data_IF_972299831074
#
_entry.id   IF_972299831074
#
_cell.length_a   1.000
_cell.length_b   1.000
_cell.length_c   1.000
_cell.angle_alpha   90.00
_cell.angle_beta   90.00
_cell.angle_gamma   90.00
#
_symmetry.space_group_name_H-M   'P 1'
#
loop_
_entity.id
_entity.type
_entity.pdbx_description
1 polymer ?
#
# COMPACT_ATOMS: atom_id res chain seq x y z
N UNK A 1 23.29 -64.55 4.43
CA UNK A 1 23.97 -64.60 6.10
C UNK A 1 23.38 -63.10 6.12
N UNK A 2 21.81 -62.91 7.02
CA UNK A 2 22.13 -63.12 8.49
C UNK A 2 22.03 -61.44 8.62
N UNK A 3 21.27 -61.00 9.46
CA UNK A 3 21.02 -59.61 9.38
C UNK A 3 21.56 -58.75 11.25
N UNK A 4 20.79 -57.69 11.72
CA UNK A 4 21.41 -57.03 12.62
C UNK A 4 21.22 -57.31 13.83
N UNK A 5 20.67 -56.83 14.81
CA UNK A 5 21.43 -55.62 15.90
C UNK A 5 22.31 -55.60 16.72
N UNK A 6 22.47 -54.81 17.79
CA UNK A 6 22.58 -54.49 19.15
C UNK A 6 22.98 -53.65 20.19
N UNK A 7 22.56 -53.37 21.12
CA UNK A 7 22.97 -51.87 21.97
C UNK A 7 24.34 -52.33 22.67
N UNK A 8 25.09 -51.25 23.37
CA UNK A 8 25.46 -51.26 24.89
C UNK A 8 26.56 -50.11 24.86
N UNK A 9 27.15 -48.85 24.99
CA UNK A 9 27.45 -49.03 26.62
C UNK A 9 27.00 -47.51 27.15
N UNK A 10 26.06 -47.49 27.76
CA UNK A 10 25.91 -46.54 28.98
C UNK A 10 26.59 -46.99 30.28
N UNK A 11 27.73 -46.22 31.08
CA UNK A 11 27.87 -46.77 32.32
C UNK A 11 29.80 -46.60 32.56
N UNK A 12 30.16 -45.36 32.91
CA UNK A 12 31.28 -45.85 33.71
C UNK A 12 32.04 -43.95 34.49
N UNK A 13 30.54 -43.94 35.61
CA UNK A 13 30.80 -42.74 36.16
C UNK A 13 31.58 -42.83 37.38
N UNK A 14 32.43 -41.89 37.90
CA UNK A 14 32.77 -41.94 38.94
C UNK A 14 33.75 -42.84 39.58
N UNK A 15 35.36 -41.72 39.49
CA UNK A 15 35.98 -41.28 41.15
C UNK A 15 37.00 -40.83 40.96
N UNK A 16 36.97 -40.23 41.56
CA UNK A 16 38.23 -39.48 42.83
C UNK A 16 38.24 -38.26 43.19
N UNK A 17 38.71 -37.63 44.47
CA UNK A 17 38.27 -36.93 45.03
C UNK A 17 38.41 -35.03 45.62
N UNK A 18 37.49 -34.30 46.11
CA UNK A 18 38.01 -33.13 47.05
C UNK A 18 38.52 -33.25 48.09
N UNK A 19 39.71 -32.21 47.81
CA UNK A 19 40.46 -32.03 49.10
C UNK A 19 39.99 -30.57 49.57
N UNK A 20 40.08 -30.60 50.94
CA UNK A 20 40.02 -29.10 51.66
C UNK A 20 41.18 -28.63 51.25
N UNK A 21 40.86 -27.19 51.87
CA UNK A 21 41.81 -26.09 52.47
C UNK A 21 40.95 -24.95 52.52
N UNK A 22 40.89 -24.42 54.20
CA UNK A 22 40.20 -23.27 54.58
C UNK A 22 41.61 -22.70 55.07
N UNK A 23 42.22 -21.43 54.47
CA UNK A 23 41.63 -20.48 55.34
C UNK A 23 42.26 -18.98 54.32
N UNK A 24 42.03 -17.43 54.01
CA UNK A 24 42.28 -16.53 54.73
C UNK A 24 41.96 -15.24 54.68
N UNK A 25 41.12 -14.78 55.18
CA UNK A 25 39.78 -13.20 54.94
C UNK A 25 41.25 -12.45 54.59
N UNK A 26 40.52 -11.50 53.58
CA UNK A 26 40.82 -9.78 54.25
C UNK A 26 39.86 -9.10 53.07
N UNK A 27 39.40 -8.01 53.10
CA UNK A 27 38.24 -7.20 53.24
C UNK A 27 38.22 -6.09 52.33
N UNK A 28 36.94 -5.72 52.03
CA UNK A 28 36.38 -4.22 51.96
C UNK A 28 36.55 -4.14 50.03
N UNK A 29 35.53 -4.64 49.24
CA UNK A 29 34.99 -3.47 48.31
C UNK A 29 33.65 -3.69 48.46
N UNK A 30 32.60 -2.63 49.37
CA UNK A 30 31.20 -1.97 48.66
C UNK A 30 30.96 -1.86 47.75
N UNK A 31 31.00 -2.08 46.13
CA UNK A 31 30.61 -1.67 45.53
C UNK A 31 29.00 -1.24 46.00
N UNK A 32 28.89 -0.15 46.00
CA UNK A 32 27.62 0.83 46.57
C UNK A 32 26.27 0.47 45.24
N UNK A 33 25.71 -0.40 45.26
CA UNK A 33 24.19 -0.43 44.05
C UNK A 33 23.79 1.30 44.12
N UNK A 34 24.02 2.23 44.12
CA UNK A 34 23.65 3.34 43.47
C UNK A 34 23.29 2.89 42.00
N UNK A 35 21.78 1.87 42.40
CA UNK A 35 20.91 1.55 41.41
C UNK A 35 20.15 3.56 40.85
N UNK A 36 21.15 4.10 39.87
CA UNK A 36 20.46 5.30 39.56
C UNK A 36 18.90 4.91 39.31
N UNK A 37 17.86 5.49 40.27
CA UNK A 37 16.74 5.25 40.12
C UNK A 37 16.27 6.59 38.98
N UNK A 38 16.55 6.09 37.52
CA UNK A 38 16.10 6.62 36.60
C UNK A 38 14.88 7.56 36.74
N UNK A 39 14.88 8.57 37.39
CA UNK A 39 13.55 9.45 37.52
C UNK A 39 12.53 9.48 36.26
N UNK A 40 11.44 8.82 36.21
CA UNK A 40 10.99 9.07 34.92
C UNK A 40 11.13 10.71 34.59
N UNK A 41 11.51 10.60 32.91
CA UNK A 41 11.28 12.16 32.00
C UNK A 41 10.17 13.18 32.91
N UNK A 42 10.03 14.09 33.06
CA UNK A 42 9.32 14.98 33.80
C UNK A 42 8.30 15.28 31.66
N UNK A 43 7.02 15.26 32.07
CA UNK A 43 6.33 15.18 30.32
C UNK A 43 6.98 15.80 29.33
N UNK A 44 7.74 17.07 30.13
CA UNK A 44 8.60 17.90 28.74
C UNK A 44 9.96 17.51 28.25
N UNK A 45 10.45 16.51 29.43
CA UNK A 45 11.58 15.92 28.67
C UNK A 45 11.28 15.01 27.48
N UNK A 46 10.14 13.79 28.41
CA UNK A 46 9.83 13.26 27.26
C UNK A 46 9.24 13.22 25.92
N UNK A 47 8.73 14.43 25.68
CA UNK A 47 8.46 15.04 24.39
C UNK A 47 9.51 15.33 23.81
N UNK A 48 10.50 15.91 24.27
CA UNK A 48 11.32 16.42 23.24
C UNK A 48 12.52 15.09 23.35
N UNK A 49 12.55 14.20 23.58
CA UNK A 49 13.60 12.64 23.81
C UNK A 49 12.70 11.94 22.37
N UNK A 50 11.36 12.06 22.71
CA UNK A 50 10.92 11.72 21.34
C UNK A 50 10.60 12.22 20.24
N UNK A 51 10.48 13.32 20.43
CA UNK A 51 11.05 14.12 19.26
C UNK A 51 12.47 14.29 18.43
N UNK A 52 13.36 14.20 19.15
CA UNK A 52 14.76 13.75 18.89
C UNK A 52 14.94 12.57 18.76
N UNK A 53 14.15 10.93 18.77
CA UNK A 53 13.97 9.92 18.86
C UNK A 53 13.78 9.13 17.54
N UNK A 54 12.17 9.85 16.85
CA UNK A 54 12.09 10.44 15.76
C UNK A 54 12.99 10.61 14.50
N UNK A 55 13.82 11.74 14.86
CA UNK A 55 14.68 12.75 14.30
C UNK A 55 15.81 11.50 13.71
N UNK A 56 16.52 10.79 14.93
CA UNK A 56 17.65 9.98 14.54
C UNK A 56 16.84 8.63 13.99
N UNK A 57 15.77 8.19 13.75
CA UNK A 57 14.56 7.26 12.88
C UNK A 57 15.07 6.15 13.91
N UNK A 58 14.74 5.93 15.23
CA UNK A 58 15.05 4.99 15.66
C UNK A 58 13.55 4.70 16.47
N UNK A 59 12.40 3.75 15.56
CA UNK A 59 11.10 3.87 15.92
C UNK A 59 10.85 2.69 17.25
N UNK A 60 11.93 2.08 17.37
CA UNK A 60 11.56 1.18 18.63
C UNK A 60 11.69 2.18 19.93
N UNK A 61 12.39 2.70 20.06
CA UNK A 61 12.84 4.26 21.02
C UNK A 61 11.94 5.06 21.20
N UNK A 62 10.91 5.51 19.80
CA UNK A 62 10.33 6.27 19.78
C UNK A 62 8.98 6.18 20.12
N UNK A 63 9.07 4.76 20.09
CA UNK A 63 7.30 3.90 20.51
C UNK A 63 7.13 3.79 21.96
N UNK A 64 8.52 3.31 22.31
CA UNK A 64 8.41 3.20 24.23
C UNK A 64 8.59 4.50 24.78
N UNK A 65 8.78 5.76 24.09
CA UNK A 65 8.24 6.84 25.01
C UNK A 65 7.45 7.63 24.33
N UNK A 66 6.69 7.43 23.20
CA UNK A 66 5.38 7.37 23.40
C UNK A 66 4.21 6.70 24.55
N UNK A 67 4.75 5.58 24.68
CA UNK A 67 3.79 4.86 25.78
C UNK A 67 3.90 5.23 26.88
N UNK A 68 4.99 6.33 27.19
CA UNK A 68 5.23 6.92 28.47
C UNK A 68 4.69 8.27 28.84
N UNK A 69 4.20 8.66 27.45
CA UNK A 69 3.43 10.04 27.85
C UNK A 69 2.05 9.93 28.18
N UNK A 70 1.66 10.85 29.29
CA UNK A 70 0.33 10.73 30.02
C UNK A 70 -0.44 12.10 29.06
N UNK A 71 -0.13 12.86 28.65
CA UNK A 71 -0.63 13.83 27.89
C UNK A 71 -0.78 13.15 26.24
N UNK A 72 -1.86 13.48 25.47
CA UNK A 72 -2.09 13.55 23.95
C UNK A 72 -0.59 13.90 23.36
N UNK A 73 -0.12 13.29 22.49
CA UNK A 73 0.93 13.85 21.56
C UNK A 73 0.53 14.68 20.09
N UNK A 74 0.62 16.28 20.34
CA UNK A 74 0.26 16.75 18.95
C UNK A 74 0.54 15.56 17.94
N UNK A 75 -0.78 16.05 16.73
CA UNK A 75 -0.96 15.11 14.94
C UNK A 75 0.00 15.04 14.28
N UNK A 76 0.72 16.10 14.20
CA UNK A 76 1.86 16.04 13.67
C UNK A 76 2.99 15.34 13.85
N UNK A 77 3.03 15.09 15.35
CA UNK A 77 4.38 14.13 16.18
C UNK A 77 4.15 13.03 15.89
N UNK A 78 2.84 12.87 15.73
CA UNK A 78 1.82 11.05 15.71
C UNK A 78 2.08 10.57 14.22
N UNK A 79 1.45 11.94 13.12
CA UNK A 79 2.11 11.76 11.68
C UNK A 79 3.75 11.42 11.52
N UNK A 80 4.50 11.98 12.27
CA UNK A 80 5.98 11.69 11.56
C UNK A 80 6.76 10.42 12.16
N UNK A 81 5.86 10.48 13.54
CA UNK A 81 6.16 8.61 14.22
C UNK A 81 5.79 7.62 12.93
N UNK A 82 4.00 7.99 12.59
CA UNK A 82 3.66 6.94 11.58
C UNK A 82 4.45 6.98 10.32
N UNK A 83 5.06 7.99 9.89
CA UNK A 83 5.53 7.66 8.43
C UNK A 83 6.79 6.95 8.80
N UNK A 84 7.68 7.43 9.54
CA UNK A 84 9.00 6.87 10.13
C UNK A 84 8.73 5.05 10.36
N UNK A 85 7.44 4.47 10.61
CA UNK A 85 7.18 2.94 11.14
C UNK A 85 6.85 2.41 9.49
N UNK A 86 5.74 3.39 9.06
CA UNK A 86 5.70 2.66 7.75
C UNK A 86 6.53 2.75 6.79
N UNK A 87 7.73 3.12 6.63
CA UNK A 87 9.15 3.40 5.97
C UNK A 87 9.37 1.77 6.34
N UNK A 88 9.31 1.40 7.44
CA UNK A 88 10.43 0.27 7.87
C UNK A 88 9.75 -1.03 6.92
N UNK A 89 10.36 -1.80 6.32
CA UNK A 89 9.94 -2.39 4.90
C UNK A 89 10.05 -3.75 5.47
N UNK A 90 10.42 -4.19 6.95
CA UNK A 90 10.64 -5.15 7.33
C UNK A 90 9.45 -5.72 8.84
N UNK A 91 9.23 -4.65 8.83
CA UNK A 91 8.15 -4.85 9.99
C UNK A 91 6.48 -4.69 10.24
N UNK A 92 5.65 -5.73 10.42
CA UNK A 92 4.80 -5.94 10.04
C UNK A 92 3.86 -5.34 11.17
N UNK A 93 4.77 -5.51 12.48
CA UNK A 93 4.12 -4.82 13.40
C UNK A 93 4.03 -3.20 13.45
N UNK A 94 5.05 -3.10 12.82
CA UNK A 94 5.26 -0.83 12.43
C UNK A 94 4.22 -0.78 11.56
N UNK A 95 3.94 -1.45 10.84
CA UNK A 95 2.94 -1.13 9.54
C UNK A 95 1.70 -0.86 10.47
N UNK A 96 1.25 -2.10 11.55
CA UNK A 96 0.36 -1.95 11.97
C UNK A 96 -0.24 -0.64 12.95
N UNK A 97 1.36 -0.41 13.46
CA UNK A 97 1.23 0.57 14.52
C UNK A 97 0.77 1.89 14.16
N UNK A 98 1.84 1.60 12.52
CA UNK A 98 1.87 3.82 11.86
C UNK A 98 0.55 3.53 11.60
N UNK A 99 -0.53 3.09 11.12
CA UNK A 99 -2.50 2.51 10.73
C UNK A 99 -2.72 3.13 12.16
N UNK A 100 -2.35 2.53 13.41
CA UNK A 100 -3.37 2.96 14.73
C UNK A 100 -2.79 3.96 14.88
N UNK A 101 -1.72 5.00 14.79
CA UNK A 101 -1.38 6.22 15.21
C UNK A 101 -2.20 7.16 13.60
N UNK A 102 -2.16 7.08 12.65
CA UNK A 102 -2.71 7.67 11.35
C UNK A 102 -4.37 7.64 11.91
N UNK A 103 -4.71 6.46 12.36
CA UNK A 103 -6.20 6.59 12.59
C UNK A 103 -6.85 7.49 13.42
N UNK A 104 -6.00 7.49 15.20
CA UNK A 104 -5.92 8.18 15.60
C UNK A 104 -5.82 9.65 15.57
N UNK A 105 -5.14 10.19 14.58
CA UNK A 105 -5.01 11.22 14.10
C UNK A 105 -5.98 11.81 13.09
N UNK A 106 -6.51 11.38 12.09
CA UNK A 106 -7.73 11.68 11.64
C UNK A 106 -9.19 11.10 12.39
N UNK A 107 -9.19 10.44 13.36
CA UNK A 107 -10.37 10.77 14.62
C UNK A 107 -10.19 12.19 15.10
N UNK A 108 -9.03 12.81 15.69
CA UNK A 108 -9.22 13.85 16.53
C UNK A 108 -10.00 15.19 16.12
N UNK A 109 -10.69 15.56 17.24
CA UNK A 109 -11.83 16.24 16.74
C UNK A 109 -10.72 17.99 16.34
N UNK A 110 -10.93 18.56 15.33
CA UNK A 110 -11.18 19.37 14.54
C UNK A 110 -9.31 19.18 14.17
N UNK A 111 -8.86 18.17 13.68
CA UNK A 111 -8.17 17.75 12.52
C UNK A 111 -8.02 18.65 11.11
N UNK A 112 -7.27 19.18 10.90
CA UNK A 112 -7.39 19.85 9.24
C UNK A 112 -5.97 19.50 8.51
N UNK A 113 -6.25 18.32 7.45
CA UNK A 113 -5.77 17.58 6.76
C UNK A 113 -4.42 18.79 5.99
N UNK A 114 -3.40 18.82 5.86
CA UNK A 114 -2.61 19.54 5.18
C UNK A 114 -1.67 17.87 4.23
N UNK A 115 -0.66 18.61 3.80
CA UNK A 115 0.20 18.23 3.08
C UNK A 115 0.82 17.05 3.37
N UNK A 116 1.33 17.16 4.98
CA UNK A 116 1.95 16.27 5.82
C UNK A 116 0.88 14.88 6.09
N UNK A 117 -0.41 15.20 6.50
CA UNK A 117 -1.35 13.89 6.55
C UNK A 117 -1.97 13.19 5.31
N UNK A 118 -1.32 13.94 3.49
CA UNK A 118 -1.81 13.23 2.60
C UNK A 118 -0.30 12.33 2.72
N UNK A 119 1.01 12.93 2.57
CA UNK A 119 2.25 11.83 2.67
C UNK A 119 1.92 10.70 3.39
N UNK A 120 1.82 10.90 4.79
CA UNK A 120 1.17 10.07 5.84
C UNK A 120 0.91 8.87 5.57
N UNK A 121 -0.51 9.60 4.92
CA UNK A 121 -1.69 8.48 4.49
C UNK A 121 -1.11 7.41 3.30
N UNK A 122 -0.69 8.19 2.30
CA UNK A 122 0.09 7.55 1.04
C UNK A 122 1.30 6.33 1.62
N UNK A 123 2.17 6.78 2.94
CA UNK A 123 3.23 5.98 2.99
C UNK A 123 2.22 4.85 3.93
N UNK A 124 1.48 4.90 4.96
CA UNK A 124 0.80 3.98 6.02
C UNK A 124 0.34 2.42 5.13
N UNK A 125 -0.83 3.18 3.91
CA UNK A 125 -1.60 2.68 3.17
C UNK A 125 -0.77 1.45 2.56
N UNK A 126 0.58 2.26 1.51
CA UNK A 126 1.66 1.15 1.24
C UNK A 126 2.22 0.35 2.02
N UNK A 127 2.22 0.80 2.95
CA UNK A 127 2.51 -0.51 4.11
C UNK A 127 2.07 -1.34 4.72
N UNK A 128 0.99 -1.27 4.47
CA UNK A 128 -0.19 -2.15 5.12
C UNK A 128 -0.91 -3.05 3.58
N UNK A 129 -0.59 -2.36 2.74
CA UNK A 129 -1.03 -3.37 1.60
C UNK A 129 0.48 -4.19 1.16
N UNK A 130 1.69 -3.63 1.29
CA UNK A 130 2.72 -4.30 1.04
C UNK A 130 2.98 -5.65 2.55
N UNK A 131 2.27 -5.50 3.43
CA UNK A 131 2.13 -6.57 4.41
C UNK A 131 0.88 -7.03 4.77
N UNK A 132 0.03 -7.33 3.23
CA UNK A 132 -1.04 -7.79 3.46
C UNK A 132 -2.47 -7.01 4.28
N UNK A 133 -2.48 -6.65 5.09
CA UNK A 133 -3.28 -5.79 5.71
C UNK A 133 -4.62 -4.79 5.27
N UNK A 134 -5.20 -5.16 4.29
CA UNK A 134 -5.61 -5.19 3.15
C UNK A 134 -7.15 -4.43 4.11
N UNK A 135 -7.65 -4.81 5.04
CA UNK A 135 -9.20 -4.18 6.10
C UNK A 135 -8.50 -2.91 6.93
N UNK A 136 -7.09 -3.18 7.26
CA UNK A 136 -6.35 -1.60 7.59
C UNK A 136 -6.11 -0.46 7.13
N UNK A 137 -6.01 -1.21 5.65
CA UNK A 137 -5.57 0.00 4.29
C UNK A 137 -6.93 0.39 3.69
N UNK A 138 -8.15 -0.08 3.86
CA UNK A 138 -9.68 -0.03 3.26
C UNK A 138 -9.97 0.67 4.49
N UNK A 139 -10.16 0.54 5.64
CA UNK A 139 -10.20 1.54 6.95
C UNK A 139 -9.40 3.31 6.98
N UNK A 140 -8.23 3.06 6.30
CA UNK A 140 -7.18 3.97 6.09
C UNK A 140 -7.74 4.75 4.78
N UNK A 141 -8.22 4.15 3.76
CA UNK A 141 -8.73 4.90 2.83
C UNK A 141 -10.11 5.61 3.04
N UNK A 142 -11.06 4.97 3.57
CA UNK A 142 -12.41 5.92 4.32
C UNK A 142 -12.19 7.04 4.76
N UNK A 143 -10.93 6.80 5.62
CA UNK A 143 -10.82 8.30 6.57
C UNK A 143 -9.91 9.18 5.76
N UNK A 144 -9.14 8.68 5.22
CA UNK A 144 -8.93 9.84 3.84
C UNK A 144 -9.90 10.12 3.19
N UNK A 145 -10.45 9.59 2.17
CA UNK A 145 -11.38 10.08 1.44
C UNK A 145 -12.61 11.49 2.55
N UNK A 146 -13.22 10.48 3.80
CA UNK A 146 -14.30 11.13 4.80
C UNK A 146 -13.27 12.90 4.88
N UNK A 147 -12.14 12.81 4.75
CA UNK A 147 -11.46 14.15 5.38
C UNK A 147 -11.07 15.05 3.96
N UNK A 148 -11.15 14.63 2.79
CA UNK A 148 -10.85 15.35 1.55
C UNK A 148 -9.25 15.00 1.25
N UNK A 149 -8.99 14.23 1.69
CA UNK A 149 -7.41 13.53 1.53
C UNK A 149 -7.31 12.78 0.29
N UNK A 150 -6.95 13.61 -1.04
CA UNK A 150 -6.54 12.71 -1.65
C UNK A 150 -5.50 11.89 -1.73
N UNK A 151 -5.04 10.59 -2.21
CA UNK A 151 -4.44 9.84 -2.56
C UNK A 151 -3.55 9.89 -3.65
N UNK A 152 -2.11 9.52 -3.91
CA UNK A 152 -1.55 9.81 -5.36
C UNK A 152 -1.89 8.14 -6.25
N UNK A 153 -1.70 8.07 -7.84
CA UNK A 153 -2.25 6.95 -8.13
C UNK A 153 -1.25 5.61 -8.25
N UNK A 154 0.11 5.59 -7.28
CA UNK A 154 0.33 4.29 -7.11
C UNK A 154 -0.25 3.79 -5.91
N UNK A 155 -0.39 4.31 -4.54
CA UNK A 155 -1.70 4.11 -3.65
C UNK A 155 -2.79 3.47 -4.30
N UNK A 156 -3.57 4.12 -4.99
CA UNK A 156 -4.65 3.59 -5.33
C UNK A 156 -4.41 2.20 -6.61
N UNK A 157 -3.66 2.18 -7.35
CA UNK A 157 -3.13 1.11 -7.78
C UNK A 157 -2.70 -0.03 -7.14
N UNK A 158 -2.37 0.82 -6.00
CA UNK A 158 -2.13 -0.50 -4.67
C UNK A 158 -3.20 -1.32 -4.13
N UNK A 159 -4.21 -0.30 -4.08
CA UNK A 159 -5.83 -1.03 -3.38
C UNK A 159 -6.53 -1.86 -4.34
N UNK A 160 -6.36 -1.32 -5.67
CA UNK A 160 -7.23 -2.12 -6.71
C UNK A 160 -6.76 -2.97 -7.06
N UNK A 161 -4.88 -3.67 -7.09
CA UNK A 161 -4.56 -4.87 -7.40
C UNK A 161 -4.92 -5.96 -5.88
N UNK A 162 -4.69 -5.03 -4.45
CA UNK A 162 -5.24 -5.40 -3.25
C UNK A 162 -6.22 -6.45 -3.45
N UNK A 163 -7.38 -5.50 -3.80
CA UNK A 163 -8.87 -5.77 -3.54
C UNK A 163 -9.06 -7.07 -4.43
N UNK A 164 -8.44 -6.81 -6.02
CA UNK A 164 -8.62 -7.67 -6.95
C UNK A 164 -8.28 -9.28 -5.99
N UNK A 165 -7.18 -9.05 -6.09
CA UNK A 165 -5.83 -10.10 -4.80
C UNK A 165 -7.28 -11.03 -4.33
N UNK A 166 -8.04 -10.12 -3.51
CA UNK A 166 -8.81 -10.80 -2.30
C UNK A 166 -10.39 -10.55 -2.83
N UNK A 167 -10.36 -11.09 -4.39
CA UNK A 167 -11.85 -11.10 -5.16
C UNK A 167 -13.06 -10.05 -4.15
N UNK A 168 -12.76 -8.98 -4.45
CA UNK A 168 -13.27 -7.85 -3.81
C UNK A 168 -13.37 -6.98 -5.14
N UNK A 169 -14.43 -7.32 -6.47
CA UNK A 169 -14.70 -6.82 -7.22
C UNK A 169 -15.38 -5.94 -7.46
N UNK A 170 -16.28 -5.38 -6.68
CA UNK A 170 -16.91 -4.67 -6.87
C UNK A 170 -16.69 -3.06 -6.17
N UNK A 171 -15.78 -3.45 -4.50
CA UNK A 171 -15.04 -2.29 -4.32
C UNK A 171 -13.91 -1.84 -5.63
N UNK A 172 -12.95 -2.61 -5.80
CA UNK A 172 -12.28 -2.09 -6.58
C UNK A 172 -12.90 -1.55 -7.42
N UNK A 173 -14.06 -1.87 -7.98
CA UNK A 173 -14.59 -1.23 -8.88
C UNK A 173 -15.32 0.52 -8.80
N UNK A 174 -15.98 0.33 -7.50
CA UNK A 174 -16.12 1.43 -6.79
C UNK A 174 -14.74 2.77 -6.50
N UNK A 175 -13.88 1.89 -6.29
CA UNK A 175 -12.49 2.95 -5.90
C UNK A 175 -11.80 3.74 -7.43
N UNK A 176 -11.97 2.71 -8.28
CA UNK A 176 -11.70 3.21 -10.09
C UNK A 176 -13.11 4.45 -10.10
N UNK A 177 -14.02 4.15 -10.32
CA UNK A 177 -15.61 5.31 -10.31
C UNK A 177 -14.66 6.40 -9.58
N UNK A 178 -14.47 6.38 -8.40
CA UNK A 178 -13.86 7.54 -7.48
C UNK A 178 -12.57 8.19 -8.29
N UNK A 179 -12.34 7.92 -8.65
CA UNK A 179 -10.78 8.30 -9.43
C UNK A 179 -10.89 8.76 -10.45
N UNK A 180 -12.21 8.35 -11.40
CA UNK A 180 -12.53 8.63 -12.33
C UNK A 180 -13.92 10.01 -12.05
N UNK A 181 -14.00 10.17 -10.62
CA UNK A 181 -15.05 11.20 -9.96
C UNK A 181 -14.13 12.74 -9.78
N UNK A 182 -13.03 12.18 -9.28
CA UNK A 182 -12.16 13.20 -8.81
C UNK A 182 -10.82 13.58 -9.63
N UNK A 183 -10.79 15.42 -9.25
CA UNK A 183 -9.64 16.26 -10.13
C UNK A 183 -8.33 15.67 -10.12
N UNK A 184 -7.97 14.86 -8.80
CA UNK A 184 -6.18 15.04 -8.02
C UNK A 184 -5.65 14.29 -8.51
N UNK A 185 -6.10 13.46 -9.56
CA UNK A 185 -5.02 12.09 -10.23
C UNK A 185 -5.86 12.11 -11.56
N UNK A 186 -5.14 11.72 -12.65
CA UNK A 186 -5.18 10.84 -13.79
C UNK A 186 -4.69 9.86 -14.21
N UNK A 187 -6.00 8.65 -13.72
CA UNK A 187 -5.86 7.60 -14.52
C UNK A 187 -4.88 7.56 -15.59
N UNK A 188 -4.60 6.23 -15.87
CA UNK A 188 -3.64 5.64 -17.51
C UNK A 188 -4.53 4.52 -17.36
N UNK A 189 -4.30 3.85 -18.62
CA UNK A 189 -4.53 2.57 -19.14
C UNK A 189 -4.56 1.68 -18.37
N UNK A 190 -3.26 1.67 -17.78
CA UNK A 190 -2.87 0.47 -16.86
C UNK A 190 -3.26 0.17 -15.63
N UNK A 191 -3.99 1.50 -14.96
CA UNK A 191 -4.81 1.44 -13.80
C UNK A 191 -6.41 0.19 -13.97
N UNK A 192 -6.33 0.80 -14.91
CA UNK A 192 -8.42 0.26 -15.56
C UNK A 192 -8.50 -0.98 -15.97
N UNK A 193 -6.92 -1.66 -16.68
CA UNK A 193 -6.62 -2.88 -17.24
C UNK A 193 -7.04 -4.38 -15.79
N UNK A 194 -6.52 -4.33 -15.11
CA UNK A 194 -6.96 -5.26 -13.54
C UNK A 194 -8.11 -5.23 -13.33
N UNK A 195 -9.20 -4.12 -13.49
CA UNK A 195 -10.51 -3.86 -13.03
C UNK A 195 -11.15 -4.51 -14.09
N UNK A 196 -11.17 -4.35 -15.52
CA UNK A 196 -11.62 -4.57 -16.82
C UNK A 196 -11.62 -5.89 -16.62
N UNK A 197 -10.58 -6.92 -16.82
CA UNK A 197 -10.43 -8.13 -16.69
C UNK A 197 -10.68 -9.23 -16.00
N UNK A 198 -10.98 -8.46 -15.00
CA UNK A 198 -11.87 -8.84 -13.27
C UNK A 198 -13.37 -9.11 -13.88
N UNK A 199 -14.25 -7.60 -14.26
CA UNK A 199 -15.22 -7.66 -14.75
C UNK A 199 -15.68 -8.69 -15.85
N UNK A 200 -14.49 -8.62 -17.17
CA UNK A 200 -14.58 -9.61 -18.28
C UNK A 200 -14.57 -10.79 -17.71
N UNK A 201 -14.02 -11.32 -17.00
CA UNK A 201 -14.24 -12.93 -16.31
C UNK A 201 -15.42 -13.10 -15.56
N UNK A 202 -15.70 -12.16 -14.58
CA UNK A 202 -17.28 -12.15 -13.73
C UNK A 202 -18.50 -11.96 -14.68
N UNK A 203 -18.68 -11.74 -16.25
CA UNK A 203 -19.42 -11.51 -17.32
C UNK A 203 -20.17 -10.42 -17.22
N UNK A 204 -19.59 -9.60 -16.37
CA UNK A 204 -20.03 -7.90 -16.30
C UNK A 204 -19.69 -7.11 -17.26
N UNK A 205 -19.78 -7.32 -18.67
CA UNK A 205 -19.50 -6.80 -19.86
C UNK A 205 -20.90 -4.97 -19.98
N UNK A 206 -21.38 -5.13 -19.70
CA UNK A 206 -22.00 -3.37 -19.48
C UNK A 206 -21.14 -2.89 -18.32
N UNK A 207 -20.86 -3.07 -16.75
CA UNK A 207 -20.23 -2.54 -16.14
C UNK A 207 -18.51 -2.13 -16.68
N UNK A 208 -18.22 -2.85 -17.50
CA UNK A 208 -16.68 -3.11 -18.04
C UNK A 208 -16.66 -1.89 -19.25
N UNK A 209 -17.60 -1.81 -20.12
CA UNK A 209 -17.83 -0.78 -21.07
C UNK A 209 -18.20 0.92 -20.47
N UNK A 210 -18.78 0.42 -19.31
CA UNK A 210 -18.99 1.88 -18.84
C UNK A 210 -17.89 2.73 -18.03
N UNK A 211 -17.10 1.56 -17.43
CA UNK A 211 -15.93 1.98 -17.22
C UNK A 211 -14.97 2.79 -18.51
N UNK A 212 -14.71 1.97 -18.91
CA UNK A 212 -13.93 2.42 -20.43
C UNK A 212 -14.63 3.54 -21.08
N UNK A 213 -15.60 3.68 -20.80
CA UNK A 213 -16.38 4.92 -21.62
C UNK A 213 -15.78 6.23 -20.64
N UNK A 214 -16.67 5.78 -19.57
CA UNK A 214 -16.02 6.63 -18.45
C UNK A 214 -14.07 6.98 -18.87
N UNK A 215 -13.05 6.22 -18.70
CA UNK A 215 -11.89 6.48 -18.76
C UNK A 215 -11.63 7.78 -20.13
N UNK A 216 -12.05 7.10 -21.08
CA UNK A 216 -12.12 8.10 -22.52
C UNK A 216 -12.77 9.11 -21.92
N UNK A 217 -13.62 9.81 -21.63
CA UNK A 217 -14.34 11.26 -21.24
C UNK A 217 -13.08 11.88 -19.88
N UNK A 218 -12.03 11.07 -19.40
CA UNK A 218 -10.84 11.53 -18.40
C UNK A 218 -9.82 11.29 -19.67
N UNK A 219 -9.94 11.44 -20.47
CA UNK A 219 -8.71 11.26 -21.59
C UNK A 219 -7.73 10.51 -21.50
N UNK A 220 -8.42 9.59 -21.47
CA UNK A 220 -7.70 7.78 -21.06
C UNK A 220 -7.69 7.17 -22.81
N UNK A 221 -6.24 7.00 -22.94
CA UNK A 221 -6.55 6.23 -24.39
C UNK A 221 -6.28 4.56 -24.05
N UNK A 222 -7.05 3.87 -24.49
CA UNK A 222 -6.94 2.41 -24.19
C UNK A 222 -6.14 1.84 -25.72
N UNK A 223 -5.30 1.19 -26.01
CA UNK A 223 -4.98 0.57 -27.06
C UNK A 223 -5.14 -0.97 -26.75
N UNK A 224 -4.24 -1.50 -27.88
CA UNK A 224 -4.09 -2.97 -28.20
C UNK A 224 -3.50 -3.60 -26.90
N UNK A 225 -3.20 -2.86 -26.12
CA UNK A 225 -2.52 -3.61 -24.37
C UNK A 225 -3.65 -3.94 -23.52
N UNK A 226 -4.89 -3.05 -24.03
CA UNK A 226 -6.03 -3.45 -23.51
C UNK A 226 -7.29 -4.37 -23.86
N UNK A 227 -7.30 -3.65 -25.68
CA UNK A 227 -8.08 -4.64 -26.16
C UNK A 227 -7.53 -5.83 -26.54
N UNK A 228 -6.62 -6.50 -26.51
CA UNK A 228 -6.47 -7.68 -26.91
C UNK A 228 -6.76 -8.96 -25.83
N UNK A 229 -6.33 -8.42 -24.59
CA UNK A 229 -6.77 -8.95 -23.30
C UNK A 229 -8.15 -9.14 -22.85
N UNK A 230 -8.95 -8.42 -23.23
CA UNK A 230 -10.52 -8.25 -22.63
C UNK A 230 -11.06 -9.50 -23.79
N UNK A 231 -10.31 -9.01 -25.44
CA UNK A 231 -11.29 -10.20 -26.59
C UNK A 231 -10.67 -11.56 -26.24
N UNK A 232 -9.70 -11.66 -25.95
CA UNK A 232 -9.55 -13.25 -25.60
C UNK A 232 -9.93 -14.06 -24.67
N UNK A 233 -10.39 -13.09 -23.73
CA UNK A 233 -11.03 -13.41 -21.89
C UNK A 233 -12.60 -13.36 -22.64
N UNK A 234 -13.34 -12.46 -23.49
CA UNK A 234 -14.68 -12.67 -23.83
C UNK A 234 -14.83 -13.29 -25.06
N UNK A 235 -14.10 -13.84 -26.20
CA UNK A 235 -14.16 -15.21 -26.91
C UNK A 235 -14.43 -16.46 -26.11
N UNK A 236 -13.75 -16.60 -24.90
CA UNK A 236 -14.21 -18.04 -23.85
C UNK A 236 -15.43 -17.89 -23.53
N UNK A 237 -16.54 -17.11 -23.65
CA UNK A 237 -17.10 -16.89 -22.95
C UNK A 237 -18.79 -17.43 -23.98
N UNK A 238 -18.94 -18.80 -24.76
CA UNK A 238 -19.25 -19.00 -25.12
C UNK A 238 -21.15 -18.65 -25.12
N UNK A 239 -21.26 -17.99 -24.29
CA UNK A 239 -23.13 -17.28 -24.51
C UNK A 239 -22.93 -16.31 -25.12
N UNK A 240 -24.17 -16.54 -25.97
CA UNK A 240 -24.45 -15.36 -26.42
C UNK A 240 -25.28 -14.28 -25.85
N UNK A 241 -24.98 -14.05 -24.98
CA UNK A 241 -25.73 -12.56 -23.83
C UNK A 241 -25.60 -11.39 -24.83
N UNK A 242 -26.65 -10.54 -25.12
CA UNK A 242 -27.11 -9.13 -25.11
C UNK A 242 -25.63 -8.16 -24.94
N UNK A 243 -25.12 -8.43 -23.91
CA UNK A 243 -24.45 -7.37 -22.99
C UNK A 243 -23.09 -7.97 -23.51
N UNK A 244 -22.89 -9.48 -24.03
CA UNK A 244 -21.53 -9.29 -24.49
C UNK A 244 -21.14 -9.15 -25.81
N UNK A 245 -22.65 -9.16 -27.02
CA UNK A 245 -22.68 -8.99 -28.12
C UNK A 245 -22.29 -7.50 -28.08
N UNK A 246 -22.93 -6.56 -27.26
CA UNK A 246 -22.50 -5.05 -27.35
C UNK A 246 -21.37 -4.72 -26.71
N UNK A 247 -20.56 -5.69 -26.33
CA UNK A 247 -19.57 -5.22 -25.42
C UNK A 247 -18.07 -5.79 -26.59
N UNK A 248 -18.44 -6.85 -27.11
CA UNK A 248 -17.86 -7.40 -28.82
C UNK A 248 -17.43 -6.01 -29.49
N UNK A 249 -18.66 -5.48 -29.98
CA UNK A 249 -18.92 -4.44 -30.67
C UNK A 249 -18.21 -3.15 -30.26
N UNK A 250 -18.37 -2.84 -29.12
CA UNK A 250 -17.72 -1.63 -28.24
C UNK A 250 -16.00 -1.61 -28.70
N UNK A 251 -15.57 -2.92 -28.40
CA UNK A 251 -14.41 -3.20 -28.41
C UNK A 251 -14.13 -2.94 -30.10
N UNK A 252 -14.61 -3.54 -30.92
CA UNK A 252 -14.16 -3.39 -32.46
C UNK A 252 -14.21 -2.05 -32.75
N UNK A 253 -15.57 -1.43 -32.84
CA UNK A 253 -15.83 0.04 -32.65
C UNK A 253 -14.64 1.12 -32.41
N UNK A 254 -13.88 0.35 -31.07
CA UNK A 254 -13.51 1.70 -30.33
C UNK A 254 -11.59 1.39 -31.32
N UNK A 255 -11.48 0.24 -31.44
CA UNK A 255 -10.54 -0.19 -32.14
C UNK A 255 -10.18 0.03 -33.46
N UNK A 256 -11.02 -0.04 -34.64
CA UNK A 256 -11.25 1.12 -35.83
C UNK A 256 -10.50 2.80 -35.45
N UNK A 257 -11.71 3.13 -34.73
CA UNK A 257 -11.35 4.54 -34.36
C UNK A 257 -9.91 4.99 -33.88
N UNK A 258 -9.11 3.83 -33.43
CA UNK A 258 -7.65 3.99 -32.76
C UNK A 258 -6.99 3.88 -33.60
N UNK A 259 -6.99 2.85 -34.93
CA UNK A 259 -6.26 2.63 -35.75
C UNK A 259 -6.36 3.96 -36.66
N UNK A 260 -7.57 4.57 -37.31
CA UNK A 260 -7.78 5.55 -38.01
C UNK A 260 -6.77 6.53 -37.25
N UNK A 261 -6.35 6.73 -36.38
CA UNK A 261 -5.51 8.01 -35.41
C UNK A 261 -4.15 7.27 -36.05
N UNK A 262 -3.78 6.56 -36.15
CA UNK A 262 -2.57 5.95 -36.03
C UNK A 262 -1.81 5.92 -37.67
N UNK A 263 -3.03 5.53 -38.58
CA UNK A 263 -3.04 5.66 -40.02
C UNK A 263 -3.12 7.33 -40.56
N UNK A 264 -3.42 8.57 -39.32
CA UNK A 264 -3.45 9.73 -40.03
C UNK A 264 -1.84 10.26 -39.80
N UNK A 265 -1.17 10.56 -41.24
CA UNK A 265 0.14 10.50 -41.50
C UNK A 265 -0.21 12.46 -41.99
N UNK A 266 0.27 13.00 -41.08
CA UNK A 266 0.19 14.67 -41.62
C UNK A 266 1.02 14.77 -42.69
N UNK A 267 2.05 13.96 -42.88
CA UNK A 267 2.54 14.48 -44.26
C UNK A 267 1.97 14.24 -45.77
N UNK A 268 0.91 13.67 -45.40
CA UNK A 268 0.14 12.95 -46.92
C UNK A 268 -1.36 14.50 -46.70
N UNK A 269 -1.15 15.17 -46.27
CA UNK A 269 -1.64 16.22 -46.59
C UNK A 269 -0.71 17.11 -48.07
N UNK A 270 -0.78 16.35 -49.11
CA UNK A 270 -0.51 16.96 -50.47
C UNK A 270 -0.83 18.99 -50.75
N UNK A 271 0.71 19.37 -50.46
CA UNK A 271 1.05 20.64 -50.34
C UNK A 271 0.49 21.53 -51.50
N UNK A 272 0.17 20.54 -52.39
CA UNK A 272 -0.10 20.81 -54.23
C UNK A 272 -2.20 20.56 -53.76
N UNK A 273 -2.63 19.94 -52.99
CA UNK A 273 -4.50 20.01 -53.11
C UNK A 273 -4.88 22.03 -53.25
N UNK A 274 -5.55 22.10 -54.47
CA UNK A 274 -6.11 23.66 -54.52
C UNK A 274 -6.96 23.97 -53.36
N UNK A 275 -7.68 22.80 -52.66
CA UNK A 275 -8.69 23.28 -51.58
C UNK A 275 -7.92 23.17 -50.18
N UNK A 276 -6.10 23.28 -50.09
CA UNK A 276 -6.07 23.56 -48.46
C UNK A 276 -5.77 25.09 -48.01
N UNK A 277 -6.86 24.93 -47.10
CA UNK A 277 -6.91 26.23 -46.71
C UNK A 277 -6.00 26.92 -45.51
N UNK A 278 -4.86 26.21 -45.16
CA UNK A 278 -3.86 26.58 -44.98
C UNK A 278 -2.56 27.33 -45.73
N UNK A 279 -2.87 27.47 -47.31
CA UNK A 279 -2.15 27.61 -48.07
C UNK A 279 -1.31 29.11 -48.48
N UNK A 280 -1.74 29.69 -47.39
CA UNK A 280 -1.83 31.47 -47.25
C UNK A 280 -0.80 31.62 -45.59
N UNK A 281 -0.38 31.06 -45.04
CA UNK A 281 -0.02 31.00 -43.31
C UNK A 281 1.85 31.48 -43.92
#
# INVERSE_FOLDING_TARGET
>A
MTGPPLLRSLVSALRRPARHLVLHRSPALQLSSAAAVAAAPKSSDALTLLERSIAQRRPAQALDLLAQLQAPAAPQLLQRLALLLARERKSRGHALRAFKLLRGVYRAPGLKPDDYTQLASIYVLDACLRFRLLDQAMELYDEAVNQAVGLDLPAYDGLLTALLDAKRVEEATEILKEVLGGDDVCPVELTFLPVLLELVKGREYDDATQLMRQGHTRGVEFTSETFHPLLVLAEKDTTSTDSLIKFLQFVEDSWEEYKAIDDFDPEENDLDDPENPFRSL
#
